data_IF_782376553607
#
_entry.id   IF_782376553607
#
_cell.length_a   1.000
_cell.length_b   1.000
_cell.length_c   1.000
_cell.angle_alpha   90.00
_cell.angle_beta   90.00
_cell.angle_gamma   90.00
#
_symmetry.space_group_name_H-M   'P 1'
#
loop_
_entity.id
_entity.type
_entity.pdbx_description
1 polymer ?
#
# COMPACT_ATOMS: atom_id res chain seq x y z
N UNK A 1 -24.44 39.57 -59.11
CA UNK A 1 -23.51 39.23 -57.88
C UNK A 1 -24.04 37.78 -57.31
N UNK A 2 -22.80 36.97 -57.26
CA UNK A 2 -23.10 35.84 -56.92
C UNK A 2 -21.61 35.64 -56.05
N UNK A 3 -21.51 35.10 -54.30
CA UNK A 3 -20.68 34.99 -53.73
C UNK A 3 -19.65 33.36 -54.24
N UNK A 4 -18.49 33.57 -54.29
CA UNK A 4 -17.68 32.31 -54.36
C UNK A 4 -17.61 30.83 -53.45
N UNK A 5 -17.28 29.96 -53.93
CA UNK A 5 -17.66 28.71 -53.20
C UNK A 5 -16.27 28.67 -52.35
N UNK A 6 -16.40 28.26 -51.15
CA UNK A 6 -15.29 27.51 -50.36
C UNK A 6 -14.87 26.31 -50.25
N UNK A 7 -13.84 26.61 -51.11
CA UNK A 7 -12.95 24.57 -50.99
C UNK A 7 -12.79 24.09 -49.43
N UNK A 8 -13.15 22.98 -49.53
CA UNK A 8 -12.86 22.03 -48.87
C UNK A 8 -11.56 21.38 -48.65
N UNK A 9 -10.84 22.10 -48.16
CA UNK A 9 -9.23 20.62 -47.86
C UNK A 9 -9.43 20.11 -46.51
N UNK A 10 -9.24 18.77 -46.48
CA UNK A 10 -9.05 18.07 -45.26
C UNK A 10 -7.96 17.97 -44.73
N UNK A 11 -7.66 18.40 -43.76
CA UNK A 11 -6.42 18.16 -43.25
C UNK A 11 -6.40 16.43 -42.35
N UNK A 12 -5.80 15.86 -42.95
CA UNK A 12 -5.25 14.35 -42.30
C UNK A 12 -4.98 14.47 -40.84
N UNK A 13 -5.87 13.87 -39.71
CA UNK A 13 -5.00 13.70 -38.06
C UNK A 13 -4.01 13.07 -38.34
N UNK A 14 -2.48 12.79 -38.18
CA UNK A 14 -1.61 12.37 -37.84
C UNK A 14 -1.94 11.56 -36.54
N UNK A 15 -1.94 10.31 -36.40
CA UNK A 15 -1.76 9.77 -34.83
C UNK A 15 -0.90 10.27 -34.15
N UNK A 16 -1.16 10.93 -32.97
CA UNK A 16 -0.58 11.67 -31.46
C UNK A 16 0.64 10.13 -30.95
N UNK A 17 2.15 10.84 -31.37
CA UNK A 17 3.07 9.40 -30.64
C UNK A 17 2.28 10.38 -29.09
N UNK A 18 1.99 9.04 -28.46
CA UNK A 18 2.44 9.09 -26.74
C UNK A 18 3.60 9.22 -26.56
N UNK A 19 3.95 10.49 -26.31
CA UNK A 19 5.60 11.16 -25.54
C UNK A 19 5.65 10.26 -24.05
N UNK A 20 6.58 9.22 -23.75
CA UNK A 20 6.71 9.48 -22.62
C UNK A 20 6.88 11.17 -21.79
N UNK A 21 6.00 11.50 -21.22
CA UNK A 21 6.31 12.47 -20.13
C UNK A 21 7.48 11.80 -19.04
N UNK A 22 8.61 12.23 -19.75
CA UNK A 22 9.96 12.17 -18.38
C UNK A 22 9.39 14.02 -17.95
N UNK A 23 9.04 13.74 -16.76
CA UNK A 23 9.01 14.64 -15.87
C UNK A 23 8.02 14.77 -14.36
N UNK A 24 7.68 13.80 -13.71
CA UNK A 24 7.13 14.18 -12.29
C UNK A 24 7.80 13.36 -11.72
N UNK A 25 8.42 13.71 -10.42
CA UNK A 25 9.10 12.11 -9.40
C UNK A 25 7.91 12.02 -9.05
N UNK A 26 7.21 10.69 -9.51
CA UNK A 26 5.90 10.53 -8.87
C UNK A 26 5.78 10.79 -7.01
N UNK A 27 4.69 11.34 -6.76
CA UNK A 27 4.23 10.96 -5.75
C UNK A 27 3.77 9.34 -5.48
N UNK A 28 4.52 8.56 -4.56
CA UNK A 28 4.60 6.81 -5.42
C UNK A 28 3.19 6.25 -5.56
N UNK A 29 3.09 6.40 -6.92
CA UNK A 29 1.28 6.03 -7.78
C UNK A 29 1.31 4.18 -7.39
N UNK A 30 0.33 3.80 -6.73
CA UNK A 30 0.22 2.60 -6.32
C UNK A 30 0.34 1.55 -7.79
N UNK A 31 1.45 0.60 -7.24
CA UNK A 31 2.29 -0.30 -8.46
C UNK A 31 0.60 -1.18 -8.98
N UNK A 32 0.53 -0.94 -10.45
CA UNK A 32 -0.21 -1.66 -11.07
C UNK A 32 -0.06 -3.12 -11.99
N UNK A 33 -0.55 -3.85 -10.96
CA UNK A 33 -0.44 -5.61 -11.91
C UNK A 33 -1.99 -5.90 -11.60
N UNK A 34 -1.98 -5.82 -13.62
CA UNK A 34 -3.55 -6.66 -13.98
C UNK A 34 -4.38 -8.06 -13.09
N UNK A 35 -5.21 -8.20 -12.93
CA UNK A 35 -6.12 -8.93 -12.59
C UNK A 35 -5.48 -10.58 -13.36
N UNK A 36 -5.57 -11.49 -12.34
CA UNK A 36 -5.34 -12.59 -13.53
C UNK A 36 -6.41 -13.21 -14.36
N UNK A 37 -6.04 -13.57 -15.64
CA UNK A 37 -6.47 -13.20 -17.13
C UNK A 37 -5.82 -12.07 -18.01
N UNK A 38 -5.43 -11.26 -17.90
CA UNK A 38 -4.76 -10.10 -18.64
C UNK A 38 -3.69 -10.48 -19.34
N UNK A 39 -3.30 -9.92 -20.32
CA UNK A 39 -2.67 -10.63 -21.15
C UNK A 39 -0.90 -10.52 -21.29
N UNK A 40 -0.78 -9.54 -20.13
CA UNK A 40 0.50 -9.49 -19.23
C UNK A 40 0.65 -9.28 -17.64
N UNK A 41 1.13 -9.73 -16.93
CA UNK A 41 1.27 -9.86 -15.41
C UNK A 41 2.19 -10.15 -14.80
N UNK A 42 2.49 -9.66 -13.53
CA UNK A 42 3.96 -10.54 -12.93
C UNK A 42 3.49 -11.18 -12.10
N UNK A 43 3.52 -12.42 -12.23
CA UNK A 43 3.34 -13.72 -10.47
C UNK A 43 4.66 -13.67 -9.95
N UNK A 44 4.31 -15.09 -9.00
CA UNK A 44 5.37 -15.72 -8.35
C UNK A 44 6.06 -16.00 -8.99
N UNK A 45 7.51 -16.74 -8.90
CA UNK A 45 8.25 -17.23 -9.58
C UNK A 45 8.15 -19.00 -10.25
N UNK A 46 7.46 -19.62 -9.34
CA UNK A 46 6.22 -21.05 -9.42
C UNK A 46 5.03 -20.93 -9.93
N UNK A 47 4.87 -19.78 -10.38
CA UNK A 47 3.40 -19.66 -11.03
C UNK A 47 2.43 -19.27 -9.24
N UNK A 48 1.81 -18.18 -9.06
CA UNK A 48 0.72 -17.67 -8.22
C UNK A 48 -0.04 -16.66 -8.63
N UNK A 49 -0.08 -15.71 -7.06
CA UNK A 49 -1.31 -14.49 -7.18
C UNK A 49 -0.51 -13.66 -7.57
N UNK A 50 -0.77 -12.27 -8.49
CA UNK A 50 -0.35 -11.42 -8.81
C UNK A 50 0.32 -10.97 -7.81
N UNK A 51 1.81 -10.37 -8.36
CA UNK A 51 2.28 -9.40 -7.45
C UNK A 51 2.27 -8.07 -7.79
N UNK A 52 2.04 -6.98 -6.82
CA UNK A 52 2.02 -5.59 -6.53
C UNK A 52 3.57 -5.25 -5.97
N UNK A 53 4.09 -5.84 -5.24
CA UNK A 53 5.26 -6.04 -4.09
C UNK A 53 6.02 -7.07 -4.08
N UNK A 54 7.06 -7.14 -4.48
CA UNK A 54 8.62 -7.80 -4.38
C UNK A 54 9.85 -7.49 -3.85
N UNK A 55 10.94 -8.05 -3.03
CA UNK A 55 12.15 -8.11 -2.48
C UNK A 55 13.11 -7.94 -3.71
N UNK A 56 13.89 -6.48 -3.04
CA UNK A 56 15.30 -6.34 -3.54
C UNK A 56 15.77 -7.54 -3.96
N UNK A 57 16.79 -8.03 -4.51
CA UNK A 57 17.63 -8.73 -4.80
C UNK A 57 16.96 -10.54 -5.09
N UNK A 58 15.93 -10.43 -5.35
CA UNK A 58 14.60 -11.61 -6.09
C UNK A 58 14.58 -11.76 -7.40
N UNK A 59 13.86 -12.69 -7.73
CA UNK A 59 12.96 -13.02 -9.35
C UNK A 59 11.42 -12.70 -8.84
N UNK A 60 11.02 -12.08 -10.18
CA UNK A 60 9.53 -12.13 -9.82
C UNK A 60 9.24 -13.04 -11.48
N UNK A 61 8.24 -13.71 -11.31
CA UNK A 61 7.66 -14.63 -12.48
C UNK A 61 7.04 -12.99 -13.58
N UNK A 62 7.32 -13.73 -14.65
CA UNK A 62 6.58 -12.56 -15.54
C UNK A 62 5.76 -13.48 -16.71
N UNK A 63 4.25 -13.47 -16.62
CA UNK A 63 3.30 -14.05 -17.49
C UNK A 63 2.59 -13.66 -18.86
N UNK A 64 3.19 -13.82 -19.48
CA UNK A 64 1.94 -12.94 -20.84
C UNK A 64 1.69 -14.10 -21.64
N UNK A 65 0.31 -14.07 -22.09
CA UNK A 65 -0.84 -14.62 -22.63
C UNK A 65 -1.46 -14.13 -23.56
N UNK A 66 -1.36 -14.13 -25.07
CA UNK A 66 -2.05 -13.24 -26.11
C UNK A 66 -2.06 -13.90 -27.16
N UNK A 67 -3.10 -13.36 -28.10
CA UNK A 67 -2.79 -14.04 -29.52
C UNK A 67 -1.69 -13.98 -30.09
N UNK A 68 -1.75 -15.54 -31.02
CA UNK A 68 -0.48 -15.57 -32.20
C UNK A 68 -0.43 -14.10 -33.28
N UNK A 69 0.99 -13.75 -33.08
CA UNK A 69 1.35 -12.96 -33.67
C UNK A 69 0.90 -12.99 -35.20
N UNK A 70 0.28 -12.38 -36.04
CA UNK A 70 -0.01 -12.36 -37.30
C UNK A 70 0.72 -12.57 -38.41
N UNK A 71 1.72 -11.55 -38.12
CA UNK A 71 3.31 -11.26 -38.97
C UNK A 71 4.35 -12.42 -38.46
N UNK A 72 3.67 -13.77 -38.19
CA UNK A 72 4.92 -14.62 -37.80
C UNK A 72 5.91 -14.50 -36.37
N UNK A 73 5.71 -13.53 -35.93
CA UNK A 73 7.23 -12.85 -35.23
C UNK A 73 7.35 -14.56 -34.07
N UNK A 74 8.16 -14.95 -33.61
CA UNK A 74 8.98 -16.08 -33.11
C UNK A 74 9.38 -15.57 -31.84
N UNK A 75 9.34 -14.46 -31.18
CA UNK A 75 9.89 -13.73 -30.33
C UNK A 75 8.90 -12.71 -29.65
N UNK A 76 9.66 -11.87 -28.51
CA UNK A 76 8.87 -10.84 -27.93
C UNK A 76 9.97 -10.23 -27.12
N UNK A 77 9.80 -8.92 -26.93
CA UNK A 77 10.75 -7.74 -26.33
C UNK A 77 10.39 -7.59 -25.20
N UNK A 78 10.84 -7.95 -23.93
CA UNK A 78 10.14 -7.73 -22.57
C UNK A 78 11.66 -6.43 -22.20
N UNK A 79 10.86 -5.30 -22.01
CA UNK A 79 11.22 -3.72 -21.68
C UNK A 79 10.72 -3.79 -20.08
N UNK A 80 12.03 -3.88 -19.14
CA UNK A 80 12.20 -3.56 -17.68
C UNK A 80 12.99 -1.76 -17.65
N UNK A 81 12.19 -1.40 -16.72
CA UNK A 81 12.51 0.09 -16.53
C UNK A 81 12.79 -0.18 -14.84
N UNK A 82 13.29 0.13 -14.34
CA UNK A 82 13.27 0.82 -12.77
C UNK A 82 13.63 2.63 -12.67
N UNK A 83 12.70 3.15 -11.72
CA UNK A 83 12.66 4.55 -11.63
C UNK A 83 12.84 5.71 -12.68
N UNK A 84 11.81 5.05 -14.04
CA UNK A 84 11.79 5.39 -14.73
C UNK A 84 12.72 5.23 -15.83
N UNK A 85 13.85 4.75 -15.82
CA UNK A 85 14.61 4.15 -16.67
C UNK A 85 15.23 3.11 -17.01
N UNK A 86 15.01 2.65 -18.76
CA UNK A 86 14.98 1.20 -18.88
C UNK A 86 16.08 0.22 -18.13
N UNK A 87 16.77 -0.12 -17.95
CA UNK A 87 17.30 -1.10 -17.26
C UNK A 87 18.12 -2.12 -18.14
N UNK A 88 16.73 -3.21 -18.51
CA UNK A 88 16.96 -3.89 -19.84
C UNK A 88 16.28 -4.12 -20.66
N UNK A 89 16.75 -5.06 -21.81
CA UNK A 89 15.63 -5.36 -22.90
C UNK A 89 16.15 -6.89 -23.25
N UNK A 90 15.20 -7.47 -23.24
CA UNK A 90 15.24 -9.24 -23.37
C UNK A 90 14.23 -9.32 -24.51
N UNK A 91 14.71 -10.23 -25.26
CA UNK A 91 14.56 -10.98 -26.66
C UNK A 91 13.99 -12.25 -25.84
N UNK A 92 12.54 -12.86 -25.82
CA UNK A 92 11.96 -14.09 -25.24
C UNK A 92 11.61 -15.03 -26.46
N UNK A 93 11.76 -15.90 -26.55
CA UNK A 93 11.11 -16.81 -27.47
C UNK A 93 9.69 -17.16 -26.87
N UNK A 94 8.74 -16.65 -28.33
CA UNK A 94 7.29 -17.57 -27.73
C UNK A 94 7.11 -18.81 -27.88
N UNK A 95 6.29 -19.29 -26.61
CA UNK A 95 5.60 -20.59 -27.00
C UNK A 95 4.45 -21.01 -27.21
N UNK A 96 4.16 -21.13 -28.41
CA UNK A 96 2.62 -21.44 -28.83
C UNK A 96 2.09 -22.86 -28.73
N UNK A 97 1.04 -22.37 -28.19
CA UNK A 97 0.56 -23.57 -27.81
C UNK A 97 -1.14 -23.76 -27.78
N UNK A 98 -2.13 -24.20 -27.86
CA UNK A 98 -3.78 -24.18 -27.49
C UNK A 98 -4.00 -22.79 -28.40
N UNK A 99 -3.51 -22.34 -29.53
CA UNK A 99 -4.12 -21.19 -30.47
C UNK A 99 -3.58 -19.92 -29.42
N UNK A 100 -2.53 -20.04 -28.36
CA UNK A 100 -2.14 -18.57 -28.08
C UNK A 100 -0.30 -19.22 -27.64
N UNK A 101 0.20 -17.92 -28.18
CA UNK A 101 1.48 -17.37 -27.53
C UNK A 101 1.56 -17.14 -26.23
N UNK A 102 2.40 -17.29 -25.53
CA UNK A 102 3.22 -17.57 -24.36
C UNK A 102 4.16 -17.47 -23.86
N UNK A 103 4.72 -16.42 -23.28
CA UNK A 103 5.62 -16.07 -22.83
C UNK A 103 5.82 -16.12 -21.19
N UNK A 104 6.88 -16.97 -20.53
CA UNK A 104 7.38 -16.99 -19.35
C UNK A 104 8.79 -16.60 -19.20
N UNK A 105 9.12 -15.98 -18.71
CA UNK A 105 10.51 -15.35 -18.04
C UNK A 105 10.04 -14.47 -16.11
N UNK A 106 11.75 -14.79 -16.27
CA UNK A 106 12.01 -13.93 -14.99
C UNK A 106 12.68 -12.64 -14.82
N UNK A 107 12.21 -11.51 -14.00
CA UNK A 107 12.13 -10.40 -13.82
C UNK A 107 13.41 -10.81 -12.63
N UNK A 108 14.78 -9.95 -12.74
CA UNK A 108 15.94 -10.45 -11.80
C UNK A 108 15.29 -8.48 -10.85
N UNK A 109 15.15 -8.39 -10.00
CA UNK A 109 15.04 -7.03 -8.93
C UNK A 109 16.46 -6.69 -8.39
N UNK A 110 17.39 -6.73 -9.29
CA UNK A 110 18.83 -6.26 -8.65
C UNK A 110 18.52 -5.07 -7.35
N UNK A 111 17.83 -4.12 -7.42
CA UNK A 111 17.59 -3.39 -6.52
C UNK A 111 16.38 -3.19 -6.36
N UNK A 112 16.43 -1.80 -5.09
CA UNK A 112 15.06 -1.02 -4.53
C UNK A 112 15.12 -0.56 -5.42
N UNK A 113 13.48 -0.35 -5.91
CA UNK A 113 12.88 1.02 -6.89
C UNK A 113 11.64 0.06 -7.08
N UNK A 114 11.08 1.31 -8.07
CA UNK A 114 9.53 0.82 -8.64
C UNK A 114 9.90 0.29 -9.89
N UNK A 115 9.73 -0.55 -10.03
CA UNK A 115 10.11 -1.76 -11.45
C UNK A 115 8.87 -1.29 -12.63
N UNK A 116 9.03 -1.22 -13.80
CA UNK A 116 7.90 -1.20 -14.90
C UNK A 116 7.78 -2.05 -16.11
N UNK A 117 7.30 -3.18 -16.47
CA UNK A 117 7.85 -4.42 -17.39
C UNK A 117 6.87 -3.79 -18.69
N UNK A 118 7.06 -4.31 -20.04
CA UNK A 118 6.16 -3.40 -20.66
C UNK A 118 6.45 -5.20 -21.92
N UNK A 119 5.45 -6.12 -22.20
CA UNK A 119 6.00 -6.94 -23.38
C UNK A 119 5.84 -6.49 -24.67
N UNK A 120 6.63 -6.10 -25.49
CA UNK A 120 6.15 -5.65 -27.07
C UNK A 120 6.83 -7.39 -28.15
N UNK A 121 5.89 -6.91 -29.02
CA UNK A 121 6.30 -8.05 -30.15
C UNK A 121 5.79 -6.85 -31.67
N UNK A 122 7.24 -7.57 -32.57
CA UNK A 122 7.26 -6.50 -33.70
C UNK A 122 7.32 -4.94 -33.27
N UNK A 123 7.76 -4.45 -32.21
CA UNK A 123 7.91 -3.04 -32.26
C UNK A 123 6.63 -2.85 -31.37
N UNK A 124 5.50 -3.70 -31.47
CA UNK A 124 3.86 -3.01 -30.76
C UNK A 124 3.96 -3.71 -28.68
N UNK A 125 3.39 -2.68 -28.22
CA UNK A 125 3.06 -2.96 -26.87
C UNK A 125 1.62 -4.00 -26.84
N UNK A 126 2.07 -5.22 -25.94
CA UNK A 126 1.20 -6.45 -25.48
C UNK A 126 0.63 -5.93 -24.38
N UNK A 127 -0.82 -5.63 -24.58
CA UNK A 127 -1.68 -5.38 -23.18
C UNK A 127 -0.97 -4.40 -22.58
N UNK A 128 -1.39 -4.09 -21.12
CA UNK A 128 -0.71 -3.09 -20.46
C UNK A 128 0.68 -2.98 -19.62
N UNK A 129 1.26 -2.07 -19.65
CA UNK A 129 2.67 -2.15 -19.23
C UNK A 129 2.03 -2.78 -17.50
N UNK A 130 2.73 -3.59 -16.51
CA UNK A 130 2.75 -3.65 -15.14
C UNK A 130 3.75 -2.76 -14.28
N UNK A 131 3.47 -2.68 -13.36
CA UNK A 131 4.51 -1.87 -12.32
C UNK A 131 4.12 -2.87 -11.02
N UNK A 132 5.53 -2.91 -10.30
CA UNK A 132 5.40 -3.42 -8.90
C UNK A 132 6.56 -2.36 -7.95
N UNK A 133 6.18 -2.77 -7.19
CA UNK A 133 7.61 -2.08 -6.16
C UNK A 133 8.50 -3.32 -5.16
N UNK A 134 10.02 -2.75 -6.00
CA UNK A 134 10.98 -4.05 -5.19
C UNK A 134 11.40 -3.06 -4.13
N UNK A 135 11.22 -4.01 -2.74
CA UNK A 135 11.17 -3.39 -1.57
C UNK A 135 12.41 -3.94 -0.94
N UNK A 136 13.14 -2.78 0.17
CA UNK A 136 14.22 -3.89 1.06
C UNK A 136 14.29 -5.02 1.59
N UNK A 137 14.84 -5.85 1.71
CA UNK A 137 15.08 -6.92 2.45
C UNK A 137 14.73 -6.93 3.72
N UNK A 138 15.35 -5.96 4.74
CA UNK A 138 15.73 -5.04 5.94
C UNK A 138 16.17 -3.76 5.69
N UNK A 139 15.65 -2.89 6.95
CA UNK A 139 16.34 -2.04 6.75
C UNK A 139 16.86 -1.76 8.15
N UNK A 140 18.44 -0.62 8.06
CA UNK A 140 18.94 -0.29 9.45
C UNK A 140 19.60 0.93 9.13
N UNK A 141 20.47 1.34 9.88
CA UNK A 141 20.88 2.70 9.79
C UNK A 141 21.59 3.13 9.09
N UNK A 142 22.24 2.15 7.93
CA UNK A 142 22.77 2.73 6.52
C UNK A 142 22.03 2.66 5.45
N UNK A 143 20.69 2.33 5.79
CA UNK A 143 19.51 2.49 4.26
C UNK A 143 19.59 3.67 3.75
N UNK A 144 19.81 3.72 2.40
CA UNK A 144 19.09 4.81 2.13
C UNK A 144 17.97 5.56 2.07
N UNK A 145 17.40 6.80 1.44
CA UNK A 145 16.25 7.26 1.81
C UNK A 145 15.32 6.11 0.44
N UNK A 146 15.76 5.91 -0.70
CA UNK A 146 14.93 5.19 -1.59
C UNK A 146 14.40 4.18 -1.38
N UNK A 147 15.30 3.68 0.05
CA UNK A 147 14.59 2.07 0.15
C UNK A 147 13.74 2.10 1.68
N UNK A 148 13.53 3.74 2.12
CA UNK A 148 12.90 3.78 3.14
C UNK A 148 11.71 4.43 2.61
N UNK A 149 11.62 5.18 1.81
CA UNK A 149 10.46 5.52 1.09
C UNK A 149 9.46 4.87 0.54
N UNK A 150 10.34 3.55 -0.34
CA UNK A 150 9.64 2.41 -0.60
C UNK A 150 9.14 1.47 0.53
N UNK A 151 9.35 1.30 1.60
CA UNK A 151 8.85 0.88 2.66
C UNK A 151 7.48 1.46 3.11
N UNK A 152 7.91 2.72 3.23
CA UNK A 152 6.68 3.80 3.79
C UNK A 152 5.79 3.60 2.88
N UNK A 153 6.25 3.48 1.77
CA UNK A 153 4.79 3.77 0.73
C UNK A 153 4.05 2.43 0.81
N UNK A 154 4.41 1.45 0.72
CA UNK A 154 3.94 -0.32 1.09
C UNK A 154 3.13 0.21 2.20
N UNK A 155 3.38 1.06 3.52
CA UNK A 155 3.09 1.06 4.84
C UNK A 155 1.34 2.34 4.17
N UNK A 156 1.82 2.74 3.81
CA UNK A 156 0.63 3.88 3.31
C UNK A 156 -0.34 3.75 2.99
N UNK A 157 0.15 2.81 1.76
CA UNK A 157 -1.39 2.41 0.93
C UNK A 157 -1.57 1.75 1.95
N UNK A 158 -1.47 0.65 2.46
CA UNK A 158 -2.37 -0.13 3.87
C UNK A 158 -2.93 0.46 5.11
N UNK A 159 -2.87 2.23 4.93
CA UNK A 159 -3.27 2.85 5.52
C UNK A 159 -2.27 2.98 6.65
N UNK A 160 -1.48 2.20 7.66
CA UNK A 160 -0.31 2.39 8.40
C UNK A 160 0.40 3.91 7.97
N UNK A 161 -0.08 4.82 9.38
CA UNK A 161 0.67 5.83 9.39
C UNK A 161 2.14 6.18 9.45
N UNK A 162 2.61 6.95 8.24
CA UNK A 162 4.05 6.83 8.16
C UNK A 162 4.61 8.03 8.82
N UNK A 163 6.22 8.32 8.97
CA UNK A 163 6.53 9.39 9.28
C UNK A 163 7.15 9.82 7.87
N UNK A 164 7.91 11.31 8.30
CA UNK A 164 9.02 12.04 7.18
C UNK A 164 9.31 11.10 5.88
N UNK A 165 9.00 11.53 4.88
CA UNK A 165 9.39 10.48 3.83
C UNK A 165 11.26 10.35 3.45
N UNK A 166 11.22 8.98 3.40
CA UNK A 166 12.33 8.73 3.17
C UNK A 166 13.77 8.43 4.78
N UNK A 167 12.62 9.19 6.22
CA UNK A 167 13.74 9.41 7.30
C UNK A 167 13.04 7.65 7.99
N UNK A 168 13.87 7.03 8.41
CA UNK A 168 13.64 6.38 9.74
C UNK A 168 13.21 6.90 11.11
N UNK A 169 11.80 7.52 10.83
CA UNK A 169 11.96 8.38 12.12
C UNK A 169 10.80 7.80 13.45
N UNK A 170 10.48 7.91 14.56
CA UNK A 170 9.41 7.57 15.57
C UNK A 170 8.47 6.94 14.85
N UNK A 171 7.65 7.93 14.00
CA UNK A 171 6.66 7.25 13.50
C UNK A 171 6.76 6.60 12.78
N UNK A 172 7.48 6.48 11.59
CA UNK A 172 7.91 5.33 10.90
C UNK A 172 8.18 3.79 11.86
N UNK A 173 8.62 4.19 13.14
CA UNK A 173 9.18 2.51 13.86
C UNK A 173 7.64 2.23 14.52
N UNK A 174 6.84 3.45 14.51
CA UNK A 174 5.02 2.95 15.44
C UNK A 174 4.06 2.32 14.19
N UNK A 175 4.39 2.69 13.02
CA UNK A 175 4.12 2.24 11.63
C UNK A 175 4.49 0.97 11.69
N UNK A 176 6.01 0.73 11.85
CA UNK A 176 6.17 -0.85 11.79
C UNK A 176 5.68 -1.48 13.13
N UNK A 177 5.48 -1.26 14.11
CA UNK A 177 5.09 -2.08 15.37
C UNK A 177 3.34 -2.36 14.51
N UNK A 178 3.00 -1.34 14.30
CA UNK A 178 1.04 -1.90 14.04
C UNK A 178 0.95 -2.30 12.93
N UNK A 179 1.99 -2.36 11.97
CA UNK A 179 1.97 -3.96 10.90
C UNK A 179 2.45 -5.15 11.48
N UNK A 180 3.32 -5.22 12.08
CA UNK A 180 3.88 -6.32 13.02
C UNK A 180 2.74 -6.63 13.89
N UNK A 181 2.18 -6.17 14.82
CA UNK A 181 1.10 -6.59 15.88
C UNK A 181 -0.30 -6.78 14.39
N UNK A 182 -0.49 -6.27 13.52
CA UNK A 182 -1.68 -6.75 12.52
C UNK A 182 -1.23 -8.52 11.69
N UNK A 183 -0.05 -8.56 11.49
CA UNK A 183 0.61 -9.81 10.86
C UNK A 183 1.12 -10.83 12.00
N UNK A 184 0.61 -11.00 13.24
CA UNK A 184 1.21 -11.62 14.59
C UNK A 184 2.80 -11.51 14.94
N UNK A 185 3.33 -10.84 14.44
CA UNK A 185 4.82 -10.90 14.46
C UNK A 185 5.07 -10.12 16.12
N UNK A 186 6.77 -10.34 16.49
CA UNK A 186 7.18 -9.41 17.12
C UNK A 186 6.87 -8.15 17.56
N UNK A 187 6.33 -7.65 18.06
CA UNK A 187 6.11 -6.06 18.40
C UNK A 187 7.46 -4.99 18.27
N UNK A 188 8.30 -5.13 17.06
CA UNK A 188 9.24 -4.27 17.49
C UNK A 188 9.59 -3.58 16.74
N UNK A 189 10.68 -2.45 16.09
CA UNK A 189 10.02 -0.83 15.44
C UNK A 189 11.44 -1.08 14.08
N UNK A 190 10.88 -2.53 13.79
CA UNK A 190 12.29 -2.74 12.66
C UNK A 190 11.36 -3.82 11.54
N UNK A 191 12.32 -3.42 10.33
CA UNK A 191 12.27 -4.07 8.83
C UNK A 191 12.28 -5.08 8.45
N UNK A 192 12.84 -6.40 9.14
CA UNK A 192 13.17 -7.36 8.81
C UNK A 192 12.38 -8.14 7.56
N UNK A 193 13.46 -8.97 6.94
CA UNK A 193 13.07 -10.11 6.14
C UNK A 193 12.17 -10.59 5.89
N UNK A 194 11.49 -11.22 7.34
CA UNK A 194 10.23 -11.98 7.82
C UNK A 194 9.14 -10.76 7.51
N UNK A 195 8.97 -9.49 7.71
CA UNK A 195 8.22 -8.16 7.37
C UNK A 195 8.04 -8.71 5.99
N UNK A 196 8.91 -8.10 5.45
CA UNK A 196 9.27 -7.78 3.76
C UNK A 196 8.61 -8.79 3.29
N UNK A 197 9.07 -10.02 3.31
CA UNK A 197 8.64 -11.38 3.45
C UNK A 197 6.79 -11.52 3.01
N UNK A 198 6.19 -11.46 4.17
CA UNK A 198 4.92 -10.88 4.09
C UNK A 198 3.98 -9.87 3.84
N UNK A 199 4.77 -9.05 3.31
CA UNK A 199 4.05 -7.71 2.64
C UNK A 199 4.45 -8.22 1.07
N UNK A 200 5.31 -8.38 0.94
CA UNK A 200 5.64 -8.82 -0.47
C UNK A 200 4.38 -10.09 -0.65
N UNK A 201 4.12 -11.11 0.20
CA UNK A 201 2.78 -11.78 -0.12
C UNK A 201 1.64 -11.24 -0.28
N UNK A 202 1.09 -9.92 -0.13
CA UNK A 202 0.13 -8.96 -0.36
C UNK A 202 -0.41 -9.40 1.25
N UNK A 203 0.36 -9.60 2.26
CA UNK A 203 -0.37 -9.73 3.94
C UNK A 203 -0.29 -8.36 4.06
N UNK A 204 -1.04 -7.94 5.33
CA UNK A 204 -0.77 -6.64 6.81
C UNK A 204 -2.20 -5.40 5.91
N UNK A 205 -3.09 -6.26 5.37
CA UNK A 205 -4.34 -5.23 5.33
C UNK A 205 -5.31 -5.52 6.33
N UNK A 206 -5.87 -4.60 6.59
CA UNK A 206 -6.59 -4.36 7.94
C UNK A 206 -7.98 -5.37 7.59
N UNK A 207 -8.74 -5.68 7.62
CA UNK A 207 -9.94 -6.34 7.65
C UNK A 207 -10.96 -5.80 8.46
N UNK A 208 -11.88 -4.65 7.94
CA UNK A 208 -13.13 -4.06 8.17
C UNK A 208 -13.77 -4.79 8.77
N UNK A 209 -14.38 -5.02 10.36
CA UNK A 209 -15.38 -5.74 10.69
C UNK A 209 -16.82 -5.28 10.79
N UNK A 210 -16.85 -4.22 10.79
CA UNK A 210 -18.06 -3.43 10.70
C UNK A 210 -18.47 -2.44 9.16
N UNK A 211 -18.22 -2.90 8.22
CA UNK A 211 -18.30 -2.34 7.32
C UNK A 211 -19.50 -0.92 6.86
N UNK A 212 -21.00 -1.35 7.60
CA UNK A 212 -22.05 -0.83 7.84
C UNK A 212 -22.15 -0.08 8.79
N UNK A 213 -21.01 0.23 9.63
CA UNK A 213 -21.38 1.38 10.57
C UNK A 213 -21.17 2.62 9.74
N UNK A 214 -20.69 2.78 8.26
CA UNK A 214 -20.59 4.06 8.05
C UNK A 214 -18.91 5.07 8.57
N UNK A 215 -18.66 5.93 8.33
CA UNK A 215 -16.90 6.49 9.68
C UNK A 215 -17.50 6.48 10.74
N UNK A 216 -16.17 4.84 10.92
CA UNK A 216 -16.03 4.58 12.11
C UNK A 216 -14.96 3.97 12.99
N UNK A 217 -14.35 4.06 14.25
CA UNK A 217 -13.39 3.57 14.92
C UNK A 217 -13.36 2.04 14.97
N UNK A 218 -12.48 1.41 14.81
CA UNK A 218 -12.18 0.06 14.93
C UNK A 218 -11.04 0.16 15.95
N UNK A 219 -11.36 -0.78 17.04
CA UNK A 219 -10.23 -0.99 18.15
C UNK A 219 -10.15 -2.82 18.39
N UNK A 220 -9.00 -3.36 17.49
CA UNK A 220 -8.18 -4.75 17.86
C UNK A 220 -8.22 -4.79 18.92
N UNK A 221 -8.52 -5.05 20.35
CA UNK A 221 -7.64 -5.40 21.47
C UNK A 221 -6.87 -6.53 21.47
N UNK A 222 -6.76 -7.58 20.34
CA UNK A 222 -5.97 -8.98 20.48
C UNK A 222 -4.84 -8.34 19.66
N UNK A 223 -4.83 -7.80 18.87
CA UNK A 223 -3.32 -7.07 17.90
C UNK A 223 -3.03 -5.82 18.45
N UNK A 224 -4.21 -5.11 19.24
CA UNK A 224 -3.56 -3.82 20.03
C UNK A 224 -3.61 -3.04 19.07
N UNK A 225 -4.33 -2.68 17.86
CA UNK A 225 -4.59 -1.47 17.00
C UNK A 225 -5.91 -0.93 16.93
N UNK A 226 -5.67 0.22 16.60
CA UNK A 226 -6.72 1.33 16.39
C UNK A 226 -6.99 1.72 14.80
N UNK A 227 -7.62 1.29 13.77
CA UNK A 227 -7.73 1.59 12.79
C UNK A 227 -8.83 2.74 12.67
N UNK A 228 -8.88 3.88 11.80
CA UNK A 228 -9.60 4.95 11.77
C UNK A 228 -10.98 4.37 10.30
N UNK A 229 -11.59 4.10 10.01
CA UNK A 229 -12.70 3.50 8.73
C UNK A 229 -13.81 4.61 8.58
N UNK A 230 -13.08 5.15 6.84
CA UNK A 230 -14.18 6.15 6.25
C UNK A 230 -15.53 5.83 5.79
N UNK A 231 -16.20 6.25 4.97
CA UNK A 231 -17.34 6.38 4.41
C UNK A 231 -16.74 4.70 3.11
N UNK A 232 -18.08 3.71 3.27
CA UNK A 232 -18.05 2.80 2.61
C UNK A 232 -17.00 1.87 2.66
N UNK A 233 -16.47 1.72 4.28
CA UNK A 233 -15.41 0.71 4.89
C UNK A 233 -14.10 0.72 4.35
N UNK A 234 -13.95 2.14 4.14
CA UNK A 234 -12.34 2.44 3.40
C UNK A 234 -11.03 2.80 4.70
N UNK A 235 -10.23 1.79 5.12
CA UNK A 235 -9.23 2.02 6.02
C UNK A 235 -8.59 2.88 5.58
N UNK A 236 -9.17 4.29 6.35
CA UNK A 236 -7.99 5.26 6.17
C UNK A 236 -6.81 5.40 6.77
N UNK A 237 -6.64 5.24 7.95
CA UNK A 237 -5.67 5.00 8.99
C UNK A 237 -5.63 4.03 10.01
N UNK A 238 -4.10 3.51 10.33
CA UNK A 238 -4.54 2.82 11.16
C UNK A 238 -3.15 2.91 11.98
N UNK A 239 -3.26 2.74 13.54
CA UNK A 239 -2.29 3.50 14.58
C UNK A 239 -2.00 2.12 15.37
N UNK A 240 -0.66 1.89 16.36
CA UNK A 240 -0.64 1.43 16.94
C UNK A 240 -1.30 1.54 18.31
N UNK A 241 -2.20 0.96 19.21
CA UNK A 241 -3.06 1.26 20.66
C UNK A 241 -2.47 0.62 21.97
N UNK A 242 -2.31 1.40 23.16
CA UNK A 242 -2.16 0.42 24.58
C UNK A 242 -3.72 0.05 24.65
N UNK A 243 -4.49 -0.69 24.87
CA UNK A 243 -5.52 -0.82 25.92
C UNK A 243 -5.72 -0.86 27.38
N UNK A 244 -6.73 -1.38 28.17
CA UNK A 244 -7.16 -1.13 29.38
C UNK A 244 -5.94 -2.86 29.87
N UNK A 245 -5.16 -2.76 31.05
CA UNK A 245 -5.01 -3.66 31.40
C UNK A 245 -5.68 -4.99 32.28
N UNK A 246 -5.12 -6.13 32.15
CA UNK A 246 -6.37 -7.14 32.67
C UNK A 246 -7.39 -6.87 33.99
N UNK A 247 -6.27 -6.22 34.79
CA UNK A 247 -6.99 -5.87 35.78
C UNK A 247 -8.19 -4.31 35.74
N UNK A 248 -8.12 -3.71 34.73
CA UNK A 248 -8.57 -2.36 33.93
C UNK A 248 -9.05 -2.16 32.59
N UNK A 249 -9.66 -3.74 32.18
CA UNK A 249 -9.64 -3.91 30.76
C UNK A 249 -10.73 -3.10 30.17
N UNK A 250 -10.60 -2.51 28.51
CA UNK A 250 -11.06 -1.91 27.88
C UNK A 250 -12.75 -2.41 27.89
N UNK A 251 -13.43 -1.89 27.61
CA UNK A 251 -15.24 -2.93 27.74
C UNK A 251 -14.96 -3.18 26.04
N UNK A 252 -15.75 -4.22 25.68
CA UNK A 252 -15.84 -4.43 24.28
C UNK A 252 -17.32 -4.20 23.82
N UNK A 253 -17.52 -3.92 22.69
CA UNK A 253 -18.87 -3.07 22.30
C UNK A 253 -18.40 -2.52 21.33
N UNK A 254 -19.74 -1.55 20.55
CA UNK A 254 -20.14 -0.43 19.76
C UNK A 254 -20.69 0.78 20.31
N UNK A 255 -19.58 1.84 20.75
CA UNK A 255 -20.23 2.85 21.60
C UNK A 255 -20.36 3.99 20.43
N UNK A 256 -20.34 4.88 21.32
CA UNK A 256 -20.68 6.58 20.20
C UNK A 256 -19.74 7.49 20.90
N UNK A 257 -18.54 8.69 20.33
CA UNK A 257 -18.11 9.27 21.16
C UNK A 257 -19.42 10.82 21.30
N UNK A 258 -19.63 10.77 22.55
CA UNK A 258 -20.45 11.75 23.74
C UNK A 258 -19.60 12.89 23.57
N UNK A 259 -18.13 12.66 24.25
CA UNK A 259 -17.47 13.98 24.45
C UNK A 259 -16.01 14.08 24.00
N UNK A 260 -15.38 15.19 24.22
CA UNK A 260 -14.37 15.54 23.14
C UNK A 260 -13.45 17.07 23.98
N UNK A 261 -12.62 16.05 24.26
CA UNK A 261 -11.83 17.74 25.13
C UNK A 261 -10.54 17.40 24.75
N UNK A 262 -10.29 19.47 24.36
CA UNK A 262 -8.82 19.19 23.52
C UNK A 262 -7.97 19.94 24.70
N UNK A 263 -6.75 19.64 24.52
CA UNK A 263 -5.56 20.15 24.94
C UNK A 263 -5.13 18.55 26.39
N UNK A 264 -4.76 18.86 27.14
CA UNK A 264 -4.28 17.97 27.90
C UNK A 264 -4.69 18.00 29.71
N UNK A 265 -5.14 17.07 30.04
CA UNK A 265 -6.23 17.09 31.22
C UNK A 265 -5.50 16.84 32.25
N UNK A 266 -5.86 17.00 33.75
CA UNK A 266 -4.96 16.64 34.67
C UNK A 266 -4.76 15.29 35.16
N UNK A 267 -4.96 14.30 33.85
CA UNK A 267 -4.29 13.00 34.10
C UNK A 267 -3.68 12.61 33.27
N UNK A 268 -3.16 13.38 32.07
CA UNK A 268 -2.27 13.64 31.29
C UNK A 268 -2.87 12.97 29.88
N UNK A 269 -3.98 13.02 29.86
CA UNK A 269 -4.54 12.39 28.65
C UNK A 269 -5.02 13.66 27.35
N UNK A 270 -3.69 14.01 26.38
CA UNK A 270 -3.89 14.45 25.59
C UNK A 270 -4.96 14.20 24.64
N UNK A 271 -5.61 15.21 23.95
CA UNK A 271 -6.89 15.07 22.98
C UNK A 271 -8.02 14.26 23.58
N UNK A 272 -8.33 14.13 23.81
CA UNK A 272 -9.64 13.02 24.73
C UNK A 272 -10.95 12.77 23.96
N UNK A 273 -11.29 11.63 23.03
CA UNK A 273 -12.23 11.81 22.69
C UNK A 273 -13.19 10.29 23.61
N UNK A 274 -14.50 10.60 24.43
CA UNK A 274 -14.50 9.78 24.92
C UNK A 274 -16.00 9.07 24.50
N UNK A 275 -15.92 7.92 24.70
CA UNK A 275 -17.02 6.94 23.78
C UNK A 275 -18.10 6.34 24.85
N UNK A 276 -17.52 5.80 26.37
CA UNK A 276 -18.68 4.92 27.15
C UNK A 276 -17.51 5.96 28.57
N UNK A 277 -18.61 6.23 29.26
CA UNK A 277 -18.50 6.16 30.33
C UNK A 277 -17.19 6.52 31.52
N UNK A 278 -16.52 7.53 30.84
CA UNK A 278 -15.05 8.10 30.66
C UNK A 278 -13.72 7.19 30.53
N UNK A 279 -14.03 6.00 29.19
CA UNK A 279 -13.13 5.37 28.50
C UNK A 279 -12.98 5.96 27.19
N UNK A 280 -11.87 6.39 26.78
CA UNK A 280 -11.73 7.78 25.38
C UNK A 280 -10.50 6.96 25.06
N UNK A 281 -10.41 7.32 23.39
CA UNK A 281 -9.24 7.15 23.07
C UNK A 281 -8.29 8.64 23.01
N UNK A 282 -7.35 8.65 23.47
CA UNK A 282 -6.49 9.50 23.35
C UNK A 282 -4.75 9.42 23.77
N UNK A 283 -4.28 10.40 23.24
CA UNK A 283 -2.93 10.62 23.31
C UNK A 283 -2.28 10.24 25.09
N UNK A 284 -1.23 9.12 24.88
CA UNK A 284 -0.60 9.54 26.01
C UNK A 284 1.32 8.85 26.18
N UNK A 285 1.85 9.69 27.21
CA UNK A 285 3.33 9.28 27.05
C UNK A 285 3.86 8.01 27.14
N UNK A 286 3.40 7.16 27.13
CA UNK A 286 3.24 5.62 26.99
C UNK A 286 2.71 5.15 26.76
N UNK A 287 2.61 4.50 25.37
CA UNK A 287 2.21 3.22 24.53
C UNK A 287 3.46 2.28 24.37
N UNK A 288 3.03 1.50 25.61
CA UNK A 288 3.82 0.24 25.73
C UNK A 288 2.92 -0.85 23.90
N UNK A 289 3.75 -1.80 23.69
CA UNK A 289 2.91 -2.68 22.78
C UNK A 289 1.87 -3.79 23.36
N UNK A 290 1.81 -3.56 24.54
CA UNK A 290 0.85 -4.74 25.23
C UNK A 290 -0.29 -3.49 25.78
N UNK A 291 -1.00 -4.33 26.12
CA UNK A 291 -2.06 -3.68 27.03
C UNK A 291 -2.00 -3.10 28.59
N UNK A 292 -2.14 -1.78 28.84
CA UNK A 292 -1.10 -0.88 30.18
C UNK A 292 -2.25 0.37 30.62
N UNK A 293 -2.79 0.17 30.06
CA UNK A 293 -4.07 1.55 30.23
C UNK A 293 -5.12 1.10 31.50
N UNK A 294 -5.50 1.81 31.48
CA UNK A 294 -6.77 2.24 32.81
C UNK A 294 -8.28 1.99 32.13
N UNK A 295 -8.18 1.26 30.82
CA UNK A 295 -9.64 0.93 30.06
C UNK A 295 -9.58 2.06 29.16
N UNK A 296 -8.72 2.84 28.88
CA UNK A 296 -8.80 4.07 27.67
C UNK A 296 -7.91 3.25 26.48
N UNK A 297 -8.21 3.87 25.96
CA UNK A 297 -7.79 3.64 24.15
C UNK A 297 -6.33 4.52 24.10
N UNK A 298 -4.95 3.84 24.59
CA UNK A 298 -3.70 4.69 24.41
C UNK A 298 -2.74 5.10 23.03
N UNK A 299 -3.12 6.32 22.32
CA UNK A 299 -2.33 6.87 21.34
C UNK A 299 -1.08 7.48 21.21
N UNK A 300 -0.40 7.34 20.63
CA UNK A 300 1.12 8.29 20.85
C UNK A 300 0.38 9.31 20.47
N UNK A 301 1.55 10.32 21.59
CA UNK A 301 0.95 12.33 21.29
C UNK A 301 1.16 12.34 20.09
N UNK A 302 2.53 12.44 19.34
CA UNK A 302 2.11 12.87 18.42
C UNK A 302 1.02 12.67 17.09
N UNK A 303 0.06 11.58 17.18
CA UNK A 303 -0.61 11.07 16.36
C UNK A 303 -2.32 11.36 16.84
N UNK A 304 -2.15 11.52 18.40
CA UNK A 304 -3.54 12.25 19.23
C UNK A 304 -4.32 12.98 18.08
N UNK A 305 -3.82 14.47 17.87
CA UNK A 305 -4.20 15.58 17.61
C UNK A 305 -4.94 15.14 16.01
N UNK A 306 -4.47 14.04 14.96
CA UNK A 306 -5.14 13.99 14.20
C UNK A 306 -6.09 12.88 14.29
N UNK A 307 -5.95 11.47 15.44
CA UNK A 307 -7.14 11.06 15.32
C UNK A 307 -8.30 11.97 16.40
N UNK A 308 -8.09 12.81 16.86
CA UNK A 308 -8.82 13.53 17.57
C UNK A 308 -9.74 14.82 16.63
N UNK A 309 -8.71 15.02 15.55
CA UNK A 309 -9.44 16.02 14.68
C UNK A 309 -10.30 15.24 13.55
N UNK A 310 -9.68 13.88 13.21
CA UNK A 310 -10.87 12.71 11.92
C UNK A 310 -12.26 12.48 13.40
N UNK A 311 -12.00 12.08 14.80
CA UNK A 311 -13.11 11.58 15.39
C UNK A 311 -14.44 12.52 15.65
N UNK A 312 -15.42 12.52 15.45
CA UNK A 312 -16.67 13.27 15.52
C UNK A 312 -17.42 13.41 16.70
N UNK A 313 -18.18 14.19 17.38
CA UNK A 313 -19.28 13.50 17.90
C UNK A 313 -20.37 12.45 17.09
N UNK A 314 -20.79 11.38 17.63
CA UNK A 314 -21.73 10.48 17.21
C UNK A 314 -20.94 9.25 16.60
N UNK A 315 -19.41 9.77 16.31
CA UNK A 315 -18.42 8.13 15.72
C UNK A 315 -18.23 7.12 15.93
N UNK A 316 -18.86 6.33 15.65
CA UNK A 316 -19.06 4.89 16.56
C UNK A 316 -17.81 4.55 17.00
N UNK A 317 -17.39 3.67 17.77
CA UNK A 317 -16.02 3.26 18.66
C UNK A 317 -16.48 1.77 18.63
N UNK A 318 -16.07 0.47 17.53
CA UNK A 318 -16.18 -0.68 17.67
C UNK A 318 -14.63 -1.55 18.74
N UNK A 319 -15.03 -1.96 19.59
CA UNK A 319 -14.14 -2.63 20.41
C UNK A 319 -14.23 -3.94 20.04
N UNK A 320 -13.36 -4.89 20.17
CA UNK A 320 -13.58 -6.30 19.86
C UNK A 320 -12.16 -7.06 20.31
N UNK A 321 -12.03 -8.15 20.13
CA UNK A 321 -10.85 -9.17 20.14
C UNK A 321 -11.24 -10.22 18.63
#
# INVERSE_FOLDING_TARGET
MTPPAARSAAVALSAGATVLVVGVTPAMAVPFNPKPGSPVRIERINGGNAMTVAQAHSTVGLRAVFDIPADGATTAEVRIARDGKITHRRTVPLVIKDGKATIKSGIKTEKVGIYRVGVRVSGRLVGDVVEFDAIPRSLNSRSGKRSISLAQAVLSRRAYVVGAQGQFDGRTGRALVAVRKRLGLSRTPTWDSTLAKRLARGEGDYPVRFKDHGRHVEADLSMQILALIGEGGKVERIYPTSSGAPATPTVLGSYSVYRKDYGTNAKGMVHSSYFIRGYAIHGYKEVPTYNASHGCLRVPVPDALSIFNWVRYGTKVDVYR
#
